data_IF_295922894909
#
_entry.id   IF_295922894909
#
_cell.length_a   1.000
_cell.length_b   1.000
_cell.length_c   1.000
_cell.angle_alpha   90.00
_cell.angle_beta   90.00
_cell.angle_gamma   90.00
#
_symmetry.space_group_name_H-M   'P 1'
#
loop_
_entity.id
_entity.type
_entity.pdbx_description
1 polymer ?
#
# COMPACT_ATOMS: atom_id res chain seq x y z
N UNK A 1 -13.37 -11.29 2.37
CA UNK A 1 -13.13 -11.80 0.92
C UNK A 1 -13.42 -12.95 0.56
N UNK A 2 -13.75 -13.54 -0.22
CA UNK A 2 -13.85 -14.74 -0.32
C UNK A 2 -12.28 -15.60 -0.99
N UNK A 3 -11.60 -16.50 -0.24
CA UNK A 3 -10.54 -17.29 -0.93
C UNK A 3 -10.22 -18.39 -2.14
N UNK A 4 -10.92 -18.06 -2.36
CA UNK A 4 -11.21 -19.09 -3.46
C UNK A 4 -11.62 -18.36 -4.71
N UNK A 5 -12.41 -17.09 -4.83
CA UNK A 5 -12.01 -16.35 -5.53
C UNK A 5 -10.48 -15.68 -6.24
N UNK A 6 -9.31 -15.95 -5.33
CA UNK A 6 -8.03 -15.61 -5.72
C UNK A 6 -7.39 -16.81 -6.31
N UNK A 7 -7.74 -18.25 -6.71
CA UNK A 7 -7.01 -19.13 -7.36
C UNK A 7 -6.56 -18.50 -8.59
N UNK A 8 -6.96 -17.61 -9.16
CA UNK A 8 -6.52 -17.30 -10.95
C UNK A 8 -5.21 -16.64 -10.46
N UNK A 9 -5.47 -15.73 -9.13
CA UNK A 9 -4.52 -14.51 -9.10
C UNK A 9 -3.37 -14.73 -8.20
N UNK A 10 -3.39 -16.18 -7.76
CA UNK A 10 -2.31 -16.34 -6.97
C UNK A 10 -0.89 -16.30 -7.27
N UNK A 11 -0.17 -15.18 -6.45
CA UNK A 11 1.31 -15.12 -6.69
C UNK A 11 1.68 -16.68 -7.17
N UNK A 12 2.66 -16.38 -8.04
CA UNK A 12 3.33 -17.74 -8.92
C UNK A 12 4.34 -18.34 -8.00
N UNK A 13 4.64 -17.61 -7.05
CA UNK A 13 5.54 -18.34 -6.06
C UNK A 13 5.15 -18.90 -4.61
N UNK A 14 3.95 -18.58 -4.49
CA UNK A 14 3.21 -19.00 -3.67
C UNK A 14 2.11 -20.77 -3.52
N UNK A 15 1.92 -21.45 -2.98
CA UNK A 15 1.22 -22.67 -2.72
C UNK A 15 -0.30 -22.32 -3.43
N UNK A 16 -1.22 -22.93 -4.37
CA UNK A 16 -2.69 -22.66 -4.47
C UNK A 16 -3.13 -23.66 -3.81
N UNK A 17 -3.30 -23.45 -2.65
CA UNK A 17 -3.94 -24.28 -1.43
C UNK A 17 -4.82 -23.66 -0.37
N UNK A 18 -6.02 -24.22 -0.51
CA UNK A 18 -7.22 -23.23 0.56
C UNK A 18 -6.26 -22.44 1.78
N UNK A 19 -5.34 -23.19 2.36
CA UNK A 19 -4.37 -22.33 3.29
C UNK A 19 -4.11 -20.88 3.23
N UNK A 20 -3.49 -21.29 1.96
CA UNK A 20 -2.41 -20.12 1.45
C UNK A 20 -3.34 -19.18 0.79
N UNK A 21 -4.41 -19.17 0.31
CA UNK A 21 -5.68 -18.24 -0.52
C UNK A 21 -6.35 -17.60 1.01
N UNK A 22 -6.56 -18.30 2.17
CA UNK A 22 -7.15 -17.78 3.32
C UNK A 22 -6.49 -16.75 3.57
N UNK A 23 -4.85 -16.76 3.87
CA UNK A 23 -3.50 -16.27 4.48
C UNK A 23 -3.63 -15.08 3.29
N UNK A 24 -3.80 -15.16 1.84
CA UNK A 24 -3.78 -13.97 1.36
C UNK A 24 -4.95 -12.74 1.40
N UNK A 25 -6.00 -13.62 1.69
CA UNK A 25 -7.35 -12.86 1.36
C UNK A 25 -7.60 -12.50 2.91
N UNK A 26 -7.19 -12.56 4.12
CA UNK A 26 -7.16 -11.89 4.84
C UNK A 26 -6.24 -10.34 5.35
N UNK A 27 -4.47 -10.73 4.42
CA UNK A 27 -3.65 -9.68 4.35
C UNK A 27 -4.84 -8.66 2.94
N UNK A 28 -5.95 -9.01 2.21
CA UNK A 28 -6.74 -8.42 1.95
C UNK A 28 -6.96 -7.27 2.34
N UNK A 29 -7.68 -8.09 3.33
CA UNK A 29 -9.12 -7.73 4.31
C UNK A 29 -8.23 -7.12 5.29
N UNK A 30 -6.85 -6.61 5.66
CA UNK A 30 -6.45 -5.61 6.27
C UNK A 30 -6.05 -4.95 5.56
N UNK A 31 -5.78 -4.63 4.26
CA UNK A 31 -5.84 -3.96 3.18
C UNK A 31 -7.06 -2.64 3.05
N UNK A 32 -8.06 -3.86 3.10
CA UNK A 32 -9.67 -2.92 3.13
C UNK A 32 -9.52 -2.08 4.58
N UNK A 33 -9.08 -2.74 5.21
CA UNK A 33 -9.36 -1.86 6.64
C UNK A 33 -8.41 -0.82 6.60
N UNK A 34 -7.20 -0.62 6.08
CA UNK A 34 -6.48 0.35 5.97
C UNK A 34 -7.14 1.42 5.19
N UNK A 35 -7.70 0.72 4.41
CA UNK A 35 -8.10 1.57 2.91
C UNK A 35 -9.72 2.94 3.63
N UNK A 36 -9.71 1.82 4.57
CA UNK A 36 -11.19 2.79 5.39
C UNK A 36 -10.71 3.81 6.68
N UNK A 37 -9.44 3.42 7.09
CA UNK A 37 -8.54 4.25 7.99
C UNK A 37 -8.08 5.89 7.38
N UNK A 38 -7.71 5.43 6.23
CA UNK A 38 -7.29 6.27 5.07
C UNK A 38 -8.59 7.28 5.04
N UNK A 39 -9.66 7.05 5.06
CA UNK A 39 -10.73 7.58 4.53
C UNK A 39 -11.31 8.58 5.48
N UNK A 40 -11.35 7.67 7.22
CA UNK A 40 -11.38 8.33 8.08
C UNK A 40 -10.51 9.70 7.99
N UNK A 41 -9.20 9.33 8.43
CA UNK A 41 -7.54 10.49 8.48
C UNK A 41 -8.60 11.75 7.17
N UNK A 42 -8.62 11.28 6.35
CA UNK A 42 -9.02 12.27 4.70
C UNK A 42 -10.05 13.41 5.29
N UNK A 43 -11.01 12.54 5.72
CA UNK A 43 -12.63 13.32 6.18
C UNK A 43 -12.48 14.08 7.23
N UNK A 44 -11.32 13.60 8.25
CA UNK A 44 -11.21 14.69 9.74
C UNK A 44 -10.77 16.05 8.80
N UNK A 45 -9.52 16.03 7.59
CA UNK A 45 -9.10 17.15 7.36
C UNK A 45 -9.44 18.07 6.87
N UNK A 46 -10.66 17.02 5.62
CA UNK A 46 -11.97 17.61 4.89
C UNK A 46 -12.50 18.53 6.03
N UNK A 47 -12.70 17.78 6.90
CA UNK A 47 -14.10 18.50 7.55
C UNK A 47 -13.15 19.82 8.89
N UNK A 48 -12.23 19.89 9.14
CA UNK A 48 -11.08 20.93 9.08
C UNK A 48 -11.11 21.98 8.37
N UNK A 49 -10.92 21.78 7.03
CA UNK A 49 -10.88 22.49 6.40
C UNK A 49 -9.64 22.78 6.16
N UNK A 50 -8.56 21.19 6.51
CA UNK A 50 -7.00 21.22 6.31
C UNK A 50 -6.28 20.62 4.99
N UNK A 51 -7.88 19.80 4.69
CA UNK A 51 -6.92 18.84 3.59
C UNK A 51 -6.20 19.42 2.43
N UNK A 52 -6.38 20.47 1.87
CA UNK A 52 -5.97 21.41 0.71
C UNK A 52 -4.44 22.06 1.06
N UNK A 53 -4.37 22.26 2.55
CA UNK A 53 -3.29 22.58 3.13
C UNK A 53 -2.00 21.50 3.54
N UNK A 54 -2.52 19.91 3.05
CA UNK A 54 -2.12 19.48 3.69
C UNK A 54 -1.08 18.10 2.42
N UNK A 55 0.00 18.21 2.66
CA UNK A 55 0.90 16.48 1.61
C UNK A 55 0.18 15.59 2.44
N UNK A 56 -0.28 14.83 1.92
CA UNK A 56 -0.58 13.41 2.29
C UNK A 56 0.33 12.57 1.30
N UNK A 57 0.58 11.52 1.90
CA UNK A 57 1.64 10.10 1.95
C UNK A 57 1.25 9.10 2.62
N UNK A 58 0.87 7.99 1.49
CA UNK A 58 0.83 6.82 1.97
C UNK A 58 1.55 5.73 1.13
N UNK A 59 2.26 5.29 2.23
CA UNK A 59 3.33 3.96 1.66
C UNK A 59 3.22 3.06 2.57
N UNK A 60 3.93 1.66 2.59
CA UNK A 60 4.09 0.62 3.28
C UNK A 60 6.00 0.95 4.09
N UNK A 61 6.10 -0.10 5.07
CA UNK A 61 7.85 0.28 5.53
C UNK A 61 8.26 -1.26 5.01
N UNK A 62 7.84 -2.20 4.43
CA UNK A 62 7.74 -3.10 4.13
C UNK A 62 7.15 -3.99 3.05
N UNK A 63 7.36 -4.66 2.86
CA UNK A 63 6.35 -6.04 1.55
C UNK A 63 5.39 -6.72 2.39
N UNK A 64 4.94 -7.47 2.18
CA UNK A 64 4.14 -8.45 2.55
C UNK A 64 4.62 -9.31 3.75
N UNK A 65 4.09 -9.24 5.33
CA UNK A 65 4.69 -10.27 6.25
C UNK A 65 4.31 -11.56 6.11
N UNK A 66 4.75 -12.42 6.58
CA UNK A 66 3.84 -13.45 7.35
C UNK A 66 4.02 -14.73 6.03
N UNK A 67 4.11 -14.10 4.26
CA UNK A 67 4.59 -14.64 3.53
C UNK A 67 6.39 -15.18 2.99
N UNK A 68 6.31 -16.42 2.01
CA UNK A 68 8.02 -16.71 1.42
C UNK A 68 7.58 -15.26 0.76
N UNK A 69 9.46 -14.91 0.58
CA UNK A 69 9.84 -13.84 -0.47
C UNK A 69 8.99 -12.74 0.09
N UNK A 70 8.46 -12.59 1.23
CA UNK A 70 7.69 -11.07 1.58
C UNK A 70 8.65 -10.87 2.60
N UNK A 71 8.36 -9.89 3.74
CA UNK A 71 8.95 -9.32 4.82
C UNK A 71 10.51 -9.90 5.18
N UNK A 72 11.52 -9.07 5.80
CA UNK A 72 12.98 -9.87 6.07
C UNK A 72 13.58 -10.08 4.61
N UNK A 73 13.00 -9.91 3.26
CA UNK A 73 13.61 -10.54 2.20
C UNK A 73 13.88 -9.11 1.26
N UNK A 74 14.75 -9.04 0.23
CA UNK A 74 15.49 -7.96 -0.90
C UNK A 74 14.83 -8.58 -2.58
N UNK A 75 13.49 -9.08 -2.44
CA UNK A 75 12.38 -9.52 -3.59
C UNK A 75 11.77 -8.53 -3.44
N UNK A 76 11.15 -8.57 -4.69
CA UNK A 76 10.06 -7.48 -5.32
C UNK A 76 8.78 -7.72 -4.02
N UNK A 77 8.60 -8.51 -3.40
CA UNK A 77 7.05 -8.64 -2.94
C UNK A 77 7.48 -8.20 -1.40
N UNK A 78 8.78 -8.87 -1.42
CA UNK A 78 9.24 -7.92 0.47
C UNK A 78 10.08 -6.95 0.36
N UNK A 79 10.20 -6.33 -0.72
CA UNK A 79 10.92 -4.94 -0.87
C UNK A 79 10.08 -3.81 -1.20
N UNK A 80 8.98 -3.86 -2.31
CA UNK A 80 8.06 -3.01 -3.08
C UNK A 80 7.13 -2.95 -2.13
N UNK A 81 6.86 -1.15 -1.97
CA UNK A 81 5.72 -1.12 -1.02
C UNK A 81 5.00 -0.24 -1.72
N UNK A 82 3.54 -0.08 -2.00
CA UNK A 82 2.82 1.06 -1.90
C UNK A 82 3.39 2.16 -1.85
N UNK A 83 3.32 3.26 -2.40
CA UNK A 83 3.95 4.73 -2.65
C UNK A 83 2.61 5.35 -3.53
N UNK A 84 1.95 6.34 -2.44
CA UNK A 84 1.08 7.52 -3.02
C UNK A 84 1.16 9.19 -2.13
N UNK A 85 0.43 9.98 -3.40
CA UNK A 85 1.44 11.22 -2.52
C UNK A 85 0.13 11.81 -2.82
N UNK A 86 -0.52 13.48 -2.63
CA UNK A 86 -1.26 14.05 -3.01
C UNK A 86 -0.86 15.20 -2.51
N UNK A 87 -0.72 16.41 -3.26
CA UNK A 87 -0.61 17.42 -2.56
C UNK A 87 -1.24 18.53 -3.77
N UNK A 88 -1.87 19.10 -3.51
CA UNK A 88 -3.05 19.90 -4.41
C UNK A 88 -2.18 21.35 -4.79
N UNK A 89 -1.89 21.99 -5.93
CA UNK A 89 -1.05 22.89 -6.43
C UNK A 89 0.38 22.49 -6.63
N UNK A 90 1.07 21.43 -6.44
CA UNK A 90 2.61 20.27 -6.31
C UNK A 90 2.68 19.63 -7.19
N UNK A 91 1.51 18.99 -6.85
CA UNK A 91 1.53 17.22 -7.48
C UNK A 91 0.00 17.67 -8.23
N UNK A 92 0.01 17.08 -9.66
CA UNK A 92 -0.46 16.93 -10.18
C UNK A 92 -1.44 15.82 -10.88
N UNK A 93 -2.85 15.30 -10.25
CA UNK A 93 -3.45 14.30 -9.96
C UNK A 93 -3.44 13.26 -11.23
N UNK A 94 -3.27 11.95 -10.90
CA UNK A 94 -3.83 10.89 -11.92
C UNK A 94 -2.18 10.58 -12.63
N UNK A 95 -0.78 11.61 -11.89
CA UNK A 95 0.35 11.35 -12.22
C UNK A 95 1.23 9.39 -12.20
N UNK A 96 1.35 9.20 -12.74
CA UNK A 96 1.70 7.57 -12.23
C UNK A 96 3.69 7.79 -12.79
N UNK A 97 3.93 7.80 -11.61
CA UNK A 97 6.02 7.53 -11.68
C UNK A 97 6.23 5.86 -11.88
N UNK A 98 7.23 5.30 -13.25
CA UNK A 98 7.63 4.35 -13.35
C UNK A 98 9.20 4.10 -13.00
N UNK A 99 9.78 5.44 -12.21
CA UNK A 99 10.76 5.24 -12.20
C UNK A 99 10.91 5.01 -10.82
N UNK A 100 11.94 3.82 -10.70
CA UNK A 100 12.35 3.91 -8.94
C UNK A 100 12.52 4.86 -7.91
N UNK A 101 11.71 5.02 -6.88
CA UNK A 101 12.26 5.58 -5.76
C UNK A 101 12.13 4.98 -4.42
N UNK A 102 13.10 5.25 -3.18
CA UNK A 102 12.94 4.43 -2.42
C UNK A 102 12.61 5.87 -1.12
N UNK A 103 11.77 5.01 0.39
CA UNK A 103 11.38 5.60 1.01
C UNK A 103 12.89 6.25 2.60
N UNK A 104 14.02 6.08 1.53
CA UNK A 104 15.02 7.20 2.38
C UNK A 104 15.00 8.62 1.88
N UNK A 105 14.48 8.65 0.64
CA UNK A 105 14.05 10.04 -0.23
C UNK A 105 12.62 10.71 0.39
N UNK A 106 11.73 10.45 1.30
CA UNK A 106 11.14 11.27 2.08
C UNK A 106 11.44 12.19 2.70
N UNK A 107 12.53 11.34 4.10
CA UNK A 107 13.06 12.94 4.28
C UNK A 107 13.74 14.26 3.88
N UNK A 108 14.96 14.23 3.09
CA UNK A 108 14.92 15.38 1.74
C UNK A 108 14.22 15.88 0.91
N UNK A 109 12.38 14.77 1.00
CA UNK A 109 11.29 15.64 0.21
C UNK A 109 10.49 16.09 1.19
N UNK A 110 10.51 16.02 2.22
CA UNK A 110 9.98 16.59 3.54
C UNK A 110 10.59 18.18 4.47
N UNK A 111 11.72 18.54 3.94
CA UNK A 111 12.89 19.45 4.18
C UNK A 111 12.78 20.60 2.94
#
# INVERSE_FOLDING_TARGET
LNPDALAKVMPPFLPNVPEVREDLADYLGEGMAFDRSCQEIISELESLGELDNTLLVISGDHGAPGFPRGKTNCYDFGARVLFAARWPGYIESGQVISKPISLIDLAPTFL
#
